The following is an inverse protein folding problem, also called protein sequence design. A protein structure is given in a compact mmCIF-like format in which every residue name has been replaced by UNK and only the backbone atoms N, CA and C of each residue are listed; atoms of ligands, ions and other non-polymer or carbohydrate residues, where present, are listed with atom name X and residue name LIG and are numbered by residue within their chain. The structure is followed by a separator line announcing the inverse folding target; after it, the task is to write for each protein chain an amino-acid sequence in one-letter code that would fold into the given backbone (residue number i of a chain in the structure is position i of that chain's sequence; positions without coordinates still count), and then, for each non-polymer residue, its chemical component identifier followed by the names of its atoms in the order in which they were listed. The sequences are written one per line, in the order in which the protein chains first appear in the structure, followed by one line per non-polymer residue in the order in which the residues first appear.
data_IF_642740315330
#
_entry.id   IF_642740315330
#
_cell.length_a   1.000
_cell.length_b   1.000
_cell.length_c   1.000
_cell.angle_alpha   90.00
_cell.angle_beta   90.00
_cell.angle_gamma   90.00
#
_symmetry.space_group_name_H-M   'P 1'
#
loop_
_entity.id
_entity.type
_entity.pdbx_description
1 polymer ?
#
# COMPACT_ATOMS: atom_id res chain seq x y z
N UNK A 1 -3.80 16.74 47.73
CA UNK A 1 -2.68 17.15 46.77
C UNK A 1 -2.03 16.04 46.81
N UNK A 2 -2.75 14.78 45.33
CA UNK A 2 -2.28 13.47 45.47
C UNK A 2 -1.05 13.51 45.00
N UNK A 3 0.63 13.17 45.56
CA UNK A 3 1.45 13.29 45.00
C UNK A 3 1.46 12.05 44.15
N UNK A 4 1.72 12.13 42.91
CA UNK A 4 2.12 11.13 41.86
C UNK A 4 2.93 10.10 42.18
N UNK A 5 2.86 8.51 42.55
CA UNK A 5 3.72 8.01 42.95
C UNK A 5 4.15 7.35 41.21
N UNK A 6 5.54 7.62 41.45
CA UNK A 6 6.24 6.90 40.14
C UNK A 6 6.04 5.58 40.14
N UNK A 7 5.41 4.80 39.55
CA UNK A 7 5.43 3.09 39.11
C UNK A 7 6.86 2.94 39.21
N UNK A 8 8.04 3.21 38.79
CA UNK A 8 9.15 2.62 37.83
C UNK A 8 10.46 3.07 39.64
N UNK A 9 10.05 4.04 40.57
CA UNK A 9 11.15 4.04 41.42
C UNK A 9 11.91 3.39 42.19
N UNK A 10 11.18 1.99 42.01
CA UNK A 10 11.74 0.80 43.40
C UNK A 10 12.17 0.00 42.48
N UNK A 11 11.96 0.00 40.67
CA UNK A 11 12.37 -1.10 39.98
C UNK A 11 13.75 -1.48 39.55
N UNK A 12 14.37 -2.27 39.74
CA UNK A 12 16.00 -2.63 39.23
C UNK A 12 15.76 -2.07 37.64
N UNK A 13 17.20 -2.06 36.90
CA UNK A 13 17.20 -1.96 35.38
C UNK A 13 16.47 -2.94 34.81
N UNK A 14 17.30 -4.11 34.95
CA UNK A 14 16.78 -5.57 34.61
C UNK A 14 15.34 -5.52 34.63
N UNK A 15 14.36 -5.33 35.80
CA UNK A 15 13.16 -5.71 35.98
C UNK A 15 12.70 -4.54 35.14
N UNK A 16 12.71 -2.90 35.23
CA UNK A 16 12.55 -2.69 33.90
C UNK A 16 12.13 -3.00 32.82
N UNK A 17 13.67 -3.56 32.21
CA UNK A 17 14.01 -3.68 30.91
C UNK A 17 13.21 -4.76 30.30
N UNK A 18 12.72 -5.85 31.42
CA UNK A 18 11.82 -6.92 31.15
C UNK A 18 10.15 -6.81 30.97
N UNK A 19 9.93 -5.53 32.31
CA UNK A 19 8.75 -5.04 31.90
C UNK A 19 8.74 -4.54 30.58
N UNK A 20 8.71 -3.56 29.89
CA UNK A 20 9.01 -2.86 28.99
C UNK A 20 9.11 -3.42 27.66
N UNK A 21 10.15 -4.36 27.55
CA UNK A 21 10.26 -5.30 26.41
C UNK A 21 9.19 -6.62 26.60
N UNK A 22 8.47 -7.16 27.17
CA UNK A 22 7.51 -7.87 27.52
C UNK A 22 6.51 -7.17 27.44
N UNK A 23 5.72 -5.91 27.72
CA UNK A 23 4.57 -5.30 27.65
C UNK A 23 4.96 -4.76 25.82
N UNK A 24 5.91 -4.34 25.62
CA UNK A 24 5.97 -3.99 23.82
C UNK A 24 5.28 -5.45 23.20
N UNK A 25 6.72 -6.43 23.48
CA UNK A 25 6.13 -7.40 23.14
C UNK A 25 4.28 -7.77 23.20
N UNK A 26 3.58 -8.06 24.27
CA UNK A 26 2.06 -8.06 24.38
C UNK A 26 1.42 -7.25 23.73
N UNK A 27 1.68 -5.54 23.60
CA UNK A 27 0.74 -5.08 22.93
C UNK A 27 0.80 -5.40 21.42
N UNK A 28 1.88 -5.14 21.00
CA UNK A 28 1.99 -5.46 19.53
C UNK A 28 1.20 -6.74 19.07
N UNK A 29 1.68 -8.23 19.93
CA UNK A 29 0.34 -9.08 19.85
C UNK A 29 -0.53 -8.95 19.46
N UNK A 30 -1.42 -8.19 20.77
CA UNK A 30 -2.27 -7.91 20.16
C UNK A 30 -2.78 -6.90 19.07
N UNK A 31 -2.31 -6.17 18.93
CA UNK A 31 -2.19 -5.11 17.66
C UNK A 31 -2.58 -6.42 16.45
N UNK A 32 -1.45 -7.35 16.45
CA UNK A 32 -1.56 -8.04 15.23
C UNK A 32 -2.30 -8.72 15.00
N UNK A 33 -3.03 -9.70 16.24
CA UNK A 33 -3.79 -10.69 16.08
C UNK A 33 -5.20 -9.91 15.87
N UNK A 34 -5.45 -9.04 16.58
CA UNK A 34 -6.75 -8.20 16.34
C UNK A 34 -6.75 -6.98 14.72
N UNK A 35 -5.17 -6.95 14.33
CA UNK A 35 -5.71 -6.56 12.79
C UNK A 35 -6.42 -7.06 11.89
N UNK A 36 -7.64 -6.64 11.43
CA UNK A 36 -8.49 -7.23 10.50
C UNK A 36 -7.83 -7.20 8.72
N UNK A 37 -8.05 -7.21 7.87
CA UNK A 37 -8.21 -7.09 6.56
C UNK A 37 -9.33 -6.28 6.17
N UNK A 38 -8.71 -5.28 5.16
CA UNK A 38 -9.77 -4.26 5.14
C UNK A 38 -10.70 -5.03 4.53
N UNK A 39 -11.97 -4.60 5.05
CA UNK A 39 -13.38 -4.69 3.99
C UNK A 39 -13.59 -4.05 2.50
N UNK A 40 -13.46 -5.47 1.12
CA UNK A 40 -13.59 -4.54 0.28
C UNK A 40 -15.33 -3.66 0.25
N UNK A 41 -15.30 -2.58 -0.71
CA UNK A 41 -16.39 -1.79 -0.59
C UNK A 41 -16.94 -1.49 -1.77
N UNK A 42 -16.51 -2.03 -2.79
CA UNK A 42 -16.90 -2.05 -4.52
C UNK A 42 -16.48 -3.29 -4.74
N UNK A 43 -17.22 -3.29 -6.22
CA UNK A 43 -16.90 -4.19 -7.47
C UNK A 43 -15.10 -4.23 -7.77
N UNK A 44 -14.62 -5.07 -8.59
CA UNK A 44 -13.33 -4.74 -8.93
C UNK A 44 -13.96 -4.55 -10.40
N UNK A 45 -13.60 -3.68 -11.16
CA UNK A 45 -14.09 -3.06 -11.94
C UNK A 45 -12.71 -3.58 -12.60
N UNK A 46 -13.16 -3.60 -14.48
CA UNK A 46 -12.15 -4.05 -15.02
C UNK A 46 -12.81 -3.25 -16.52
N UNK A 47 -11.41 -2.32 -17.31
CA UNK A 47 -11.57 -1.57 -18.21
C UNK A 47 -10.70 -1.80 -19.13
N UNK A 48 -10.82 -1.69 -20.55
CA UNK A 48 -9.93 -2.09 -21.38
C UNK A 48 -10.00 -0.97 -22.34
N UNK A 49 -8.45 -0.02 -21.78
CA UNK A 49 -7.89 0.57 -22.41
C UNK A 49 -7.60 0.71 -23.90
N UNK A 50 -8.16 0.88 -24.99
CA UNK A 50 -8.21 0.46 -26.75
C UNK A 50 -7.00 1.79 -27.22
N UNK A 51 -7.43 3.01 -26.76
CA UNK A 51 -7.07 4.01 -27.09
C UNK A 51 -6.04 4.73 -25.97
N UNK A 52 -5.05 5.23 -26.67
CA UNK A 52 -3.92 5.66 -26.46
C UNK A 52 -4.14 7.62 -26.11
N UNK A 53 -5.16 8.27 -26.73
CA UNK A 53 -5.48 9.38 -26.83
C UNK A 53 -5.60 9.92 -25.52
N UNK A 54 -5.14 11.43 -25.24
CA UNK A 54 -5.67 12.19 -24.07
C UNK A 54 -7.43 12.00 -24.13
N UNK A 55 -7.86 11.99 -24.98
CA UNK A 55 -9.90 11.75 -25.11
C UNK A 55 -10.23 10.34 -25.17
N UNK A 56 -9.65 9.19 -24.38
CA UNK A 56 -10.12 7.89 -24.18
C UNK A 56 -9.52 8.04 -22.22
N UNK A 57 -10.43 8.93 -21.50
CA UNK A 57 -10.62 8.45 -19.98
C UNK A 57 -11.44 7.21 -19.75
N UNK A 58 -10.77 6.98 -19.22
CA UNK A 58 -11.89 5.85 -17.93
C UNK A 58 -12.17 6.47 -16.93
N UNK A 59 -13.95 6.50 -16.35
CA UNK A 59 -14.25 7.06 -15.09
C UNK A 59 -14.88 5.82 -14.53
N UNK A 60 -14.85 5.10 -13.39
CA UNK A 60 -15.11 4.48 -12.73
C UNK A 60 -16.98 5.02 -11.95
N UNK A 61 -17.72 3.83 -11.84
CA UNK A 61 -18.56 3.81 -11.10
C UNK A 61 -18.69 4.80 -9.73
N UNK A 62 -19.61 6.02 -9.42
CA UNK A 62 -19.55 6.25 -8.59
C UNK A 62 -19.37 5.28 -6.80
N UNK A 63 -18.51 5.49 -5.95
CA UNK A 63 -18.85 5.21 -4.54
C UNK A 63 -18.69 5.07 -3.44
N UNK A 64 -19.63 5.24 -2.48
CA UNK A 64 -19.33 5.96 -1.03
C UNK A 64 -18.25 6.43 -0.11
N UNK A 65 -17.61 6.82 0.22
CA UNK A 65 -16.58 7.29 0.98
C UNK A 65 -16.76 7.97 2.13
N UNK A 66 -16.14 7.92 3.34
CA UNK A 66 -16.84 8.99 4.83
C UNK A 66 -15.37 9.44 5.16
N UNK A 67 -15.73 10.25 5.63
CA UNK A 67 -14.90 11.26 6.36
C UNK A 67 -13.83 10.67 7.31
N UNK A 68 -12.83 10.82 7.10
CA UNK A 68 -11.77 10.26 8.11
C UNK A 68 -11.21 8.64 7.70
N UNK A 69 -12.03 7.67 6.99
CA UNK A 69 -11.43 6.41 6.58
C UNK A 69 -10.72 6.53 5.16
N UNK A 70 -9.62 6.09 5.97
CA UNK A 70 -8.40 5.41 5.02
C UNK A 70 -9.36 4.61 3.71
N UNK A 71 -8.90 5.03 2.44
CA UNK A 71 -8.92 3.57 1.17
C UNK A 71 -7.65 3.01 0.58
N UNK A 72 -8.27 2.27 0.58
CA UNK A 72 -6.80 1.36 -0.30
C UNK A 72 -7.57 1.45 -1.98
N UNK A 73 -6.55 2.13 -2.76
CA UNK A 73 -7.60 1.78 -3.72
C UNK A 73 -5.96 1.16 -5.19
N UNK A 74 -6.38 0.12 -5.75
CA UNK A 74 -5.38 -1.19 -6.01
C UNK A 74 -5.69 -0.80 -7.47
N UNK A 75 -4.66 -0.49 -8.56
CA UNK A 75 -4.64 -0.91 -9.78
C UNK A 75 -3.56 -2.03 -10.07
N UNK A 76 -4.39 -2.50 -11.01
CA UNK A 76 -3.62 -3.63 -11.83
C UNK A 76 -3.20 -3.68 -13.13
N UNK A 77 -2.17 -3.93 -13.85
CA UNK A 77 -1.86 -3.81 -15.06
C UNK A 77 -1.00 -4.94 -15.54
N UNK A 78 -1.52 -5.55 -16.32
CA UNK A 78 -0.31 -6.58 -17.36
C UNK A 78 0.53 -6.52 -18.31
N UNK A 79 1.33 -5.48 -18.52
CA UNK A 79 2.12 -5.31 -19.55
C UNK A 79 2.94 -6.73 -19.89
N UNK A 80 2.98 -6.50 -21.36
CA UNK A 80 4.07 -7.49 -22.18
C UNK A 80 5.35 -7.45 -21.58
N UNK A 81 6.67 -8.13 -21.86
CA UNK A 81 7.95 -8.31 -21.66
C UNK A 81 8.50 -7.94 -22.10
N UNK A 82 9.43 -6.72 -21.41
CA UNK A 82 10.29 -5.96 -21.79
C UNK A 82 9.42 -4.50 -22.22
N UNK A 83 8.85 -4.05 -21.55
CA UNK A 83 7.62 -2.94 -21.93
C UNK A 83 7.34 -2.07 -20.27
N UNK A 84 6.58 -0.65 -20.82
CA UNK A 84 6.23 -0.16 -19.01
C UNK A 84 5.34 0.43 -20.07
N UNK A 85 4.20 0.28 -19.03
CA UNK A 85 3.26 1.57 -19.16
C UNK A 85 2.82 2.46 -18.04
N UNK A 86 2.87 3.66 -18.16
CA UNK A 86 2.24 4.96 -16.47
C UNK A 86 0.81 5.22 -17.22
N UNK A 87 0.38 5.49 -16.30
CA UNK A 87 -1.23 5.77 -16.06
C UNK A 87 -0.97 6.98 -15.57
N UNK A 88 -2.18 8.57 -15.47
CA UNK A 88 -2.61 9.32 -14.73
C UNK A 88 -3.97 9.01 -14.26
N UNK A 89 -3.96 8.88 -13.02
CA UNK A 89 -5.07 8.91 -12.17
C UNK A 89 -5.71 9.67 -11.65
N UNK A 90 -7.02 10.38 -11.47
CA UNK A 90 -7.36 11.27 -10.68
C UNK A 90 -8.73 10.92 -9.74
N UNK A 91 -8.95 11.28 -8.57
CA UNK A 91 -9.98 11.00 -7.64
C UNK A 91 -10.83 12.36 -7.85
N UNK A 92 -11.90 12.09 -7.97
CA UNK A 92 -13.32 13.44 -8.65
C UNK A 92 -14.13 13.03 -7.31
N UNK A 93 -14.89 14.31 -7.38
CA UNK A 93 -15.28 14.49 -6.41
C UNK A 93 -17.12 13.83 -6.91
N UNK A 94 -18.07 14.55 -5.91
CA UNK A 94 -19.47 14.45 -6.58
C UNK A 94 -19.67 15.36 -8.14
N UNK A 95 -18.79 16.75 -8.12
CA UNK A 95 -19.10 17.84 -8.94
C UNK A 95 -17.76 17.31 -9.76
N UNK A 96 -17.42 16.14 -9.93
CA UNK A 96 -16.59 16.55 -11.03
C UNK A 96 -15.03 16.86 -10.85
N UNK A 97 -15.14 17.56 -9.58
CA UNK A 97 -13.44 18.51 -9.12
C UNK A 97 -12.38 17.21 -8.67
N UNK A 98 -11.71 17.55 -8.86
CA UNK A 98 -10.37 16.55 -8.78
C UNK A 98 -9.81 17.13 -7.36
N UNK A 99 -9.81 16.01 -6.53
CA UNK A 99 -9.67 15.77 -5.20
C UNK A 99 -8.45 15.67 -5.29
N UNK A 100 -7.72 14.28 -6.04
CA UNK A 100 -6.21 14.62 -5.88
C UNK A 100 -5.88 13.36 -6.97
N UNK A 101 -4.64 13.82 -7.33
CA UNK A 101 -4.00 13.19 -8.40
C UNK A 101 -2.89 12.27 -8.48
N UNK A 102 -2.41 11.31 -8.97
CA UNK A 102 -1.69 10.03 -9.10
C UNK A 102 -1.11 9.15 -10.11
N UNK A 103 0.26 9.29 -10.24
CA UNK A 103 0.61 8.23 -11.24
C UNK A 103 0.82 6.81 -11.20
N UNK A 104 0.66 5.75 -11.64
CA UNK A 104 0.91 4.85 -11.52
C UNK A 104 1.78 4.43 -12.88
N UNK A 105 2.98 3.20 -12.44
CA UNK A 105 3.67 2.87 -13.11
C UNK A 105 3.64 1.52 -13.20
N UNK A 106 3.71 0.51 -14.69
CA UNK A 106 3.69 -0.59 -14.40
C UNK A 106 4.71 -1.42 -15.13
N UNK A 107 5.72 -2.55 -15.06
CA UNK A 107 7.11 -2.37 -15.70
C UNK A 107 7.17 -4.17 -15.77
N UNK A 108 7.91 -4.95 -16.65
CA UNK A 108 8.17 -6.19 -16.81
C UNK A 108 9.23 -6.07 -17.81
N UNK A 109 10.37 -6.76 -17.21
CA UNK A 109 11.86 -7.00 -17.56
C UNK A 109 12.07 -7.90 -17.35
N UNK A 110 13.21 -8.97 -18.32
CA UNK A 110 13.29 -9.71 -18.38
C UNK A 110 14.29 -9.72 -19.01
N UNK A 111 15.74 -10.55 -18.58
CA UNK A 111 17.46 -11.11 -19.34
C UNK A 111 17.95 -11.91 -19.01
N UNK A 112 19.44 -11.63 -19.35
CA UNK A 112 20.64 -13.09 -19.06
C UNK A 112 21.54 -12.91 -18.55
N UNK A 113 21.89 -12.61 -17.19
CA UNK A 113 23.47 -12.00 -16.87
C UNK A 113 23.85 -13.38 -16.67
N UNK A 114 25.22 -13.23 -15.40
CA UNK A 114 26.10 -14.72 -15.85
C UNK A 114 25.78 -15.48 -14.38
N UNK A 115 24.54 -14.96 -13.70
CA UNK A 115 23.82 -16.09 -12.69
C UNK A 115 22.48 -16.94 -13.28
N UNK A 116 21.98 -16.10 -14.47
CA UNK A 116 21.22 -17.03 -15.52
C UNK A 116 20.22 -15.89 -15.81
N UNK A 117 18.87 -16.55 -16.35
CA UNK A 117 18.02 -16.06 -16.61
C UNK A 117 17.08 -14.98 -15.64
N UNK A 118 16.77 -13.85 -15.90
CA UNK A 118 15.82 -13.35 -14.52
C UNK A 118 14.88 -12.40 -15.19
N UNK A 119 13.66 -12.44 -14.47
CA UNK A 119 12.42 -11.67 -14.84
C UNK A 119 11.75 -11.29 -13.93
N UNK A 120 11.91 -9.58 -13.72
CA UNK A 120 11.19 -8.84 -12.78
C UNK A 120 9.78 -8.15 -13.26
N UNK A 121 8.69 -8.10 -12.26
CA UNK A 121 7.46 -6.70 -12.63
C UNK A 121 7.36 -6.70 -11.81
N UNK A 122 6.39 -5.33 -12.30
CA UNK A 122 5.52 -4.64 -11.36
C UNK A 122 4.13 -4.49 -12.01
N UNK A 123 3.05 -5.15 -11.68
CA UNK A 123 1.80 -4.91 -12.03
C UNK A 123 0.50 -4.46 -11.08
N UNK A 124 1.24 -4.13 -10.05
CA UNK A 124 0.66 -3.95 -8.96
C UNK A 124 0.45 -2.59 -8.52
N UNK A 125 0.02 -1.35 -8.49
CA UNK A 125 0.37 -0.24 -7.63
C UNK A 125 -1.17 -0.08 -6.70
N UNK A 126 -0.52 0.60 -5.37
CA UNK A 126 -1.36 0.35 -4.37
C UNK A 126 -1.28 1.69 -4.06
N UNK A 127 -2.61 2.75 -3.92
CA UNK A 127 -2.77 3.96 -3.28
C UNK A 127 -3.38 3.89 -2.12
N UNK A 128 -3.40 4.78 -0.55
CA UNK A 128 -3.31 5.04 0.13
C UNK A 128 -4.30 6.53 0.23
N UNK A 129 -6.02 6.19 0.23
CA UNK A 129 -6.17 7.76 0.27
C UNK A 129 -7.48 7.88 1.25
N UNK A 130 -6.85 9.24 2.13
CA UNK A 130 -7.62 9.72 3.31
C UNK A 130 -8.94 10.54 2.93
N UNK A 131 -10.46 9.99 2.91
CA UNK A 131 -11.24 10.61 2.14
C UNK A 131 -12.10 12.26 3.24
N UNK A 132 -11.81 13.40 2.86
CA UNK A 132 -11.72 14.94 3.45
C UNK A 132 -13.11 15.13 4.00
N UNK A 133 -13.72 14.43 3.34
CA UNK A 133 -15.35 14.69 3.38
C UNK A 133 -16.06 13.11 2.87
N UNK A 134 -17.38 13.76 3.74
CA UNK A 134 -18.03 12.16 3.43
C UNK A 134 -19.26 12.48 2.26
N UNK A 135 -19.16 11.71 0.93
CA UNK A 135 -19.50 11.92 -0.35
C UNK A 135 -18.91 10.52 -0.75
N UNK A 136 -19.86 10.92 -2.62
CA UNK A 136 -19.86 9.67 -3.67
C UNK A 136 -18.55 10.49 -4.37
N UNK A 137 -17.29 9.75 -4.87
CA UNK A 137 -16.24 9.61 -5.24
C UNK A 137 -16.06 8.44 -6.53
N UNK A 138 -15.75 9.35 -7.55
CA UNK A 138 -15.31 8.45 -8.98
C UNK A 138 -13.70 8.39 -8.67
N UNK A 139 -13.32 7.28 -10.06
CA UNK A 139 -12.33 7.46 -9.92
C UNK A 139 -11.84 7.37 -11.58
N UNK A 140 -10.80 8.43 -12.34
CA UNK A 140 -10.53 8.34 -13.06
C UNK A 140 -9.24 7.70 -14.07
N UNK A 141 -9.08 7.29 -14.63
CA UNK A 141 -7.66 6.95 -15.46
C UNK A 141 -7.91 8.20 -16.92
N UNK A 142 -6.88 8.97 -16.57
CA UNK A 142 -7.23 10.28 -17.54
C UNK A 142 -5.69 10.38 -18.85
N UNK A 143 -5.29 9.47 -18.69
CA UNK A 143 -3.95 9.56 -19.79
C UNK A 143 -3.03 7.99 -19.51
N UNK A 144 -2.51 7.42 -20.08
CA UNK A 144 -1.55 6.39 -20.56
C UNK A 144 -0.57 6.54 -21.59
N UNK A 145 0.79 6.12 -21.26
CA UNK A 145 1.91 6.72 -22.03
C UNK A 145 2.91 4.47 -22.03
N UNK A 146 3.29 4.57 -22.75
CA UNK A 146 4.23 3.35 -22.80
C UNK A 146 5.77 3.39 -23.37
N UNK A 147 5.48 5.00 -23.00
CA UNK A 147 7.11 5.37 -22.97
C UNK A 147 7.20 6.62 -22.55
N UNK A 148 8.72 6.53 -21.10
CA UNK A 148 9.05 7.85 -20.60
C UNK A 148 9.54 8.93 -21.58
N UNK A 149 9.74 8.09 -22.67
CA UNK A 149 10.26 9.24 -23.83
C UNK A 149 9.13 10.17 -24.90
N UNK A 150 7.90 9.80 -24.87
CA UNK A 150 7.09 10.26 -25.39
C UNK A 150 5.96 11.29 -25.32
N UNK A 151 5.77 11.89 -23.65
CA UNK A 151 5.87 12.34 -23.43
C UNK A 151 6.09 14.17 -23.81
N UNK A 152 7.43 14.32 -24.11
CA UNK A 152 7.88 15.19 -25.39
C UNK A 152 7.94 15.20 -26.53
N UNK A 153 7.81 14.02 -27.07
CA UNK A 153 8.12 14.15 -28.94
C UNK A 153 6.58 13.97 -29.49
N UNK A 154 5.73 14.74 -29.65
CA UNK A 154 4.71 15.38 -30.43
C UNK A 154 4.57 14.67 -31.56
N UNK A 155 5.74 13.96 -32.20
CA UNK A 155 5.99 13.62 -33.88
C UNK A 155 5.81 11.97 -34.23
N UNK A 156 4.88 11.05 -34.57
CA UNK A 156 4.64 10.30 -35.26
C UNK A 156 5.57 9.05 -35.05
N UNK A 157 5.21 7.96 -34.79
CA UNK A 157 4.92 6.82 -35.07
C UNK A 157 3.96 6.03 -34.50
N UNK A 158 2.83 5.67 -35.20
CA UNK A 158 1.43 4.67 -34.86
C UNK A 158 1.99 3.07 -34.70
N UNK A 159 2.96 3.10 -33.89
CA UNK A 159 2.66 1.27 -33.10
C UNK A 159 1.39 1.21 -32.97
N UNK A 160 1.29 -0.06 -33.60
CA UNK A 160 0.30 -0.91 -33.11
C UNK A 160 0.13 -0.67 -31.17
N UNK A 161 -0.32 0.08 -31.04
CA UNK A 161 -0.41 -0.40 -29.11
C UNK A 161 -1.18 -0.97 -28.46
N UNK A 162 -0.98 -2.00 -28.16
CA UNK A 162 -1.33 -2.80 -27.23
C UNK A 162 -2.06 -2.81 -26.49
N UNK A 163 -3.87 -2.36 -26.54
CA UNK A 163 -4.76 -2.99 -25.77
C UNK A 163 -4.30 -3.19 -24.63
N UNK A 164 -4.49 -2.17 -23.57
CA UNK A 164 -4.16 -2.34 -21.85
C UNK A 164 -5.01 -2.76 -21.41
N UNK A 165 -5.06 -3.52 -20.36
CA UNK A 165 -6.47 -4.05 -19.51
C UNK A 165 -6.48 -3.68 -17.79
N UNK A 166 -6.63 -2.31 -17.58
CA UNK A 166 -6.54 -2.15 -16.22
C UNK A 166 -7.88 -2.24 -15.31
N UNK A 167 -6.97 -3.11 -14.35
CA UNK A 167 -8.50 -3.29 -13.12
C UNK A 167 -8.23 -2.67 -12.40
N UNK A 168 -9.18 -1.88 -11.88
CA UNK A 168 -9.43 -0.85 -10.54
C UNK A 168 -10.56 -1.66 -9.33
N UNK A 169 -9.66 -1.76 -8.05
CA UNK A 169 -10.20 -2.21 -7.22
C UNK A 169 -10.04 -1.26 -5.72
N UNK A 170 -11.57 -1.14 -4.97
CA UNK A 170 -11.55 -0.28 -3.63
C UNK A 170 -11.87 -0.98 -2.69
N UNK A 171 -10.78 -1.18 -2.03
CA UNK A 171 -11.25 -1.36 -0.32
C UNK A 171 -11.11 -0.71 0.65
N UNK A 172 -11.95 -0.74 1.96
CA UNK A 172 -11.45 -0.14 3.15
C UNK A 172 -10.13 -0.19 3.36
N UNK A 173 -8.88 1.01 3.45
CA UNK A 173 -7.83 0.69 4.42
C UNK A 173 -7.88 -0.27 5.46
N UNK A 174 -7.70 -2.08 5.96
CA UNK A 174 -7.97 -2.55 6.99
C UNK A 174 -6.66 -2.14 7.69
N UNK A 175 -6.58 -2.93 9.17
CA UNK A 175 -5.58 -2.47 9.78
C UNK A 175 -4.71 -3.51 9.77
N UNK A 176 -4.61 -4.31 8.20
CA UNK A 176 -3.67 -5.39 8.31
C UNK A 176 -2.41 -5.05 8.24
N UNK A 177 -1.89 -3.75 7.31
CA UNK A 177 -0.84 -2.79 6.83
C UNK A 177 -0.44 -3.02 8.45
N UNK A 178 -1.16 -1.95 9.70
CA UNK A 178 -0.60 -1.67 11.18
C UNK A 178 -0.42 -3.07 11.35
N UNK A 179 -1.14 -4.20 11.47
CA UNK A 179 -0.85 -5.49 11.79
C UNK A 179 0.13 -6.36 11.88
N UNK A 180 0.84 -6.22 10.29
CA UNK A 180 1.97 -6.68 10.15
C UNK A 180 3.57 -5.92 9.86
N UNK A 181 3.36 -4.59 10.88
CA UNK A 181 4.13 -3.84 11.12
C UNK A 181 4.39 -4.43 12.38
N UNK A 182 3.60 -4.01 13.67
CA UNK A 182 3.58 -4.51 14.65
C UNK A 182 3.98 -6.40 14.91
N UNK A 183 3.57 -7.29 14.13
CA UNK A 183 4.11 -8.49 13.90
C UNK A 183 5.70 -8.68 13.98
N UNK A 184 6.19 -7.68 12.87
CA UNK A 184 8.20 -7.35 13.09
C UNK A 184 8.35 -7.03 14.52
N UNK A 185 7.48 -5.85 14.74
CA UNK A 185 7.95 -5.52 16.45
C UNK A 185 7.76 -6.48 17.46
N UNK A 186 6.76 -7.26 17.75
CA UNK A 186 6.16 -8.34 18.20
C UNK A 186 7.77 -9.34 17.91
N UNK A 187 7.84 -9.73 17.25
CA UNK A 187 9.16 -10.66 17.02
C UNK A 187 10.54 -10.15 17.45
N UNK A 188 10.89 -8.75 17.13
CA UNK A 188 11.80 -7.78 17.69
C UNK A 188 12.19 -8.05 19.34
N UNK A 189 10.67 -7.46 19.80
CA UNK A 189 10.79 -7.22 21.07
C UNK A 189 10.96 -8.83 21.89
N UNK A 190 10.09 -10.06 21.96
CA UNK A 190 9.86 -11.30 22.03
C UNK A 190 11.63 -11.66 21.96
N UNK A 191 12.10 -11.53 20.71
CA UNK A 191 13.70 -11.93 20.63
C UNK A 191 14.42 -11.53 21.72
N UNK A 192 14.87 -10.07 22.21
CA UNK A 192 15.04 -8.95 22.91
C UNK A 192 15.00 -9.62 24.61
N UNK A 193 13.02 -9.83 24.57
CA UNK A 193 13.55 -10.32 26.03
C UNK A 193 13.37 -11.79 26.40
N UNK A 194 13.37 -12.73 25.51
CA UNK A 194 13.78 -13.67 25.75
C UNK A 194 15.77 -14.25 26.10
N UNK A 195 16.13 -13.06 25.14
CA UNK A 195 17.66 -13.07 25.30
C UNK A 195 18.22 -12.80 26.83
N UNK A 196 17.26 -11.78 26.94
CA UNK A 196 17.81 -10.96 28.76
C UNK A 196 17.42 -11.90 29.60
N UNK A 197 15.98 -13.04 29.51
CA UNK A 197 16.13 -14.00 30.18
C UNK A 197 17.12 -14.84 30.65
N UNK A 198 17.49 -15.40 29.13
CA UNK A 198 18.69 -16.27 28.88
C UNK A 198 19.93 -15.78 29.31
N UNK A 199 19.78 -14.63 29.52
CA UNK A 199 21.73 -14.00 29.63
C UNK A 199 21.16 -14.02 31.47
N UNK A 200 20.06 -13.60 31.67
CA UNK A 200 20.41 -13.17 33.28
C UNK A 200 19.75 -14.71 34.22
N UNK A 201 19.31 -15.48 33.40
CA UNK A 201 19.09 -17.02 34.55
C UNK A 201 19.53 -18.59 33.72
N UNK A 202 19.84 -18.30 32.75
CA UNK A 202 20.70 -19.33 31.50
C UNK A 202 22.11 -19.81 32.50
N UNK A 203 22.62 -19.24 33.67
CA UNK A 203 23.70 -19.66 33.80
C UNK A 203 23.83 -20.32 35.61
N UNK A 204 22.16 -20.43 35.70
CA UNK A 204 21.97 -21.44 36.87
C UNK A 204 22.43 -23.44 37.30
N UNK A 205 22.81 -23.52 35.46
CA UNK A 205 23.01 -25.03 35.48
C UNK A 205 24.36 -25.25 35.72
#
# INVERSE_FOLDING_TARGET
MNTFKDPFANMSGLAFFLWFTGGLALISLLVWIFGTPGKQIGTTYEHLLDNYTKDSSFTSPQFRVNTGQVYRLEFKNKVPNNSWTVIGIGILDEEEGVINEKEAEFWHESGRDSDGYWSERDDIEVFHFKAPKTEDISVEVYWITDNENDFWRKDHLIYERKSTSIYFTVKKAGRALVAKYFQYIFWIFSGLFFLTIIIAYGDNE
#
